data_IF_066020282691
#
_entry.id   IF_066020282691
#
_cell.length_a   1.000
_cell.length_b   1.000
_cell.length_c   1.000
_cell.angle_alpha   90.00
_cell.angle_beta   90.00
_cell.angle_gamma   90.00
#
_symmetry.space_group_name_H-M   'P 1'
#
loop_
_entity.id
_entity.type
_entity.pdbx_description
1 polymer ?
#
# COMPACT_ATOMS: atom_id res chain seq x y z
N UNK A 1 -6.09 -36.47 -28.33
CA UNK A 1 -7.10 -35.56 -27.32
C UNK A 1 -6.73 -34.95 -26.27
N UNK A 2 -6.83 -33.46 -25.79
CA UNK A 2 -6.45 -32.50 -25.28
C UNK A 2 -7.33 -33.77 -23.77
N UNK A 3 -5.70 -33.89 -22.62
CA UNK A 3 -5.40 -34.51 -21.64
C UNK A 3 -6.35 -33.78 -20.50
N UNK A 4 -5.84 -32.00 -20.81
CA UNK A 4 -6.06 -30.91 -19.96
C UNK A 4 -6.85 -29.98 -21.02
N UNK A 5 -7.70 -29.05 -20.01
CA UNK A 5 -8.52 -28.11 -20.00
C UNK A 5 -7.21 -26.91 -19.26
N UNK A 6 -7.36 -25.73 -20.18
CA UNK A 6 -6.89 -24.49 -19.30
C UNK A 6 -7.65 -23.08 -19.50
N UNK A 7 -7.98 -22.92 -18.31
CA UNK A 7 -8.48 -22.01 -17.77
C UNK A 7 -8.23 -20.77 -17.58
N UNK A 8 -7.89 -19.74 -18.10
CA UNK A 8 -6.80 -18.63 -17.96
C UNK A 8 -7.57 -16.89 -18.65
N UNK A 9 -7.36 -15.95 -17.59
CA UNK A 9 -7.88 -14.86 -17.57
C UNK A 9 -6.50 -13.85 -16.66
N UNK A 10 -6.48 -12.85 -17.96
CA UNK A 10 -5.26 -12.02 -17.58
C UNK A 10 -5.50 -10.70 -17.32
N UNK A 11 -5.41 -9.82 -16.27
CA UNK A 11 -5.73 -8.53 -16.05
C UNK A 11 -5.56 -8.01 -17.24
N UNK A 12 -6.74 -6.83 -17.27
CA UNK A 12 -6.22 -5.35 -18.31
C UNK A 12 -4.60 -4.76 -18.16
N UNK A 13 -4.60 -4.60 -16.96
CA UNK A 13 -3.93 -3.88 -16.52
C UNK A 13 -3.15 -4.11 -15.04
N UNK A 14 -1.58 -3.96 -15.05
CA UNK A 14 -1.02 -4.44 -13.76
C UNK A 14 -0.14 -3.28 -13.10
N UNK A 15 -0.14 -3.55 -12.00
CA UNK A 15 0.72 -2.46 -10.86
C UNK A 15 1.42 -2.90 -10.18
N UNK A 16 2.72 -2.04 -10.54
CA UNK A 16 4.08 -2.28 -10.22
C UNK A 16 4.44 -2.84 -8.92
N UNK A 17 3.48 -2.13 -7.88
CA UNK A 17 3.23 -2.32 -6.55
C UNK A 17 2.68 -3.56 -6.32
N UNK A 18 1.89 -3.99 -6.99
CA UNK A 18 1.36 -5.29 -6.45
C UNK A 18 2.54 -6.75 -7.02
N UNK A 19 3.43 -5.83 -8.42
CA UNK A 19 4.25 -7.46 -8.48
C UNK A 19 5.60 -7.22 -7.39
N UNK A 20 5.66 -6.35 -7.32
CA UNK A 20 7.12 -5.69 -6.33
C UNK A 20 6.71 -6.48 -4.87
N UNK A 21 5.43 -6.28 -4.36
CA UNK A 21 5.52 -6.96 -3.23
C UNK A 21 4.18 -8.65 -2.97
N UNK A 22 4.65 -9.42 -4.33
CA UNK A 22 4.91 -10.06 -4.52
C UNK A 22 3.20 -10.90 -4.74
N UNK A 23 2.54 -10.25 -5.78
CA UNK A 23 1.04 -10.72 -6.37
C UNK A 23 1.07 -11.46 -6.91
N UNK A 24 -0.13 -12.10 -7.44
CA UNK A 24 -0.47 -13.07 -8.49
C UNK A 24 -0.29 -11.71 -9.85
N UNK A 25 0.17 -12.18 -10.76
CA UNK A 25 0.20 -11.95 -12.31
C UNK A 25 -1.39 -12.06 -12.58
N UNK A 26 -2.15 -12.88 -12.59
CA UNK A 26 -3.54 -13.32 -13.22
C UNK A 26 -4.36 -13.89 -11.96
N UNK A 27 -5.67 -13.10 -13.21
CA UNK A 27 -7.16 -13.10 -12.06
C UNK A 27 -7.27 -14.72 -11.94
N UNK A 28 -6.80 -15.49 -13.19
CA UNK A 28 -7.37 -16.91 -13.20
C UNK A 28 -5.87 -17.87 -14.44
N UNK A 29 -5.37 -18.88 -13.70
CA UNK A 29 -4.82 -20.28 -14.11
C UNK A 29 -5.37 -21.03 -13.61
N UNK A 30 -6.44 -22.07 -13.92
CA UNK A 30 -7.13 -23.29 -13.52
C UNK A 30 -6.76 -24.34 -14.37
N UNK A 31 -6.01 -25.19 -14.20
CA UNK A 31 -6.00 -26.48 -14.99
C UNK A 31 -7.25 -27.41 -14.65
N UNK A 32 -7.78 -28.16 -15.61
CA UNK A 32 -8.44 -29.26 -15.26
C UNK A 32 -8.50 -30.27 -16.30
N UNK A 33 -8.62 -31.05 -15.55
CA UNK A 33 -7.88 -32.58 -16.02
C UNK A 33 -9.23 -33.72 -16.48
N UNK A 34 -9.43 -33.53 -17.99
CA UNK A 34 -10.01 -34.06 -19.17
C UNK A 34 -10.39 -35.41 -18.84
N UNK A 35 -9.58 -36.50 -17.91
CA UNK A 35 -9.19 -37.50 -18.34
C UNK A 35 -9.57 -38.68 -16.80
N UNK A 36 -9.66 -39.96 -16.86
CA UNK A 36 -9.51 -40.27 -15.38
C UNK A 36 -8.49 -40.82 -14.87
N UNK A 37 -7.46 -41.33 -15.38
CA UNK A 37 -5.92 -41.41 -15.07
C UNK A 37 -5.04 -40.05 -14.99
N UNK A 38 -4.48 -39.90 -13.76
CA UNK A 38 -3.38 -38.65 -13.44
C UNK A 38 -2.69 -38.70 -14.69
N UNK A 39 -2.66 -37.73 -14.54
CA UNK A 39 -1.86 -36.73 -16.20
C UNK A 39 -0.47 -36.11 -15.38
N UNK A 40 0.90 -36.68 -16.12
CA UNK A 40 2.17 -36.57 -15.62
C UNK A 40 2.62 -35.63 -16.34
N UNK A 41 3.92 -35.27 -16.02
CA UNK A 41 4.76 -34.55 -16.38
C UNK A 41 4.24 -32.78 -17.02
N UNK A 42 3.07 -32.04 -15.82
CA UNK A 42 2.82 -31.32 -16.87
C UNK A 42 3.50 -29.69 -16.43
N UNK A 43 4.27 -29.16 -17.35
CA UNK A 43 5.36 -27.46 -17.52
C UNK A 43 4.23 -26.38 -17.42
N UNK A 44 4.35 -25.74 -16.49
CA UNK A 44 3.43 -24.52 -17.10
C UNK A 44 4.46 -22.83 -17.15
N UNK A 45 4.87 -22.62 -18.07
CA UNK A 45 5.84 -21.27 -18.57
C UNK A 45 4.61 -20.10 -18.48
N UNK A 46 4.98 -19.27 -17.53
CA UNK A 46 4.06 -18.02 -17.46
C UNK A 46 5.44 -16.67 -18.12
N UNK A 47 5.19 -16.00 -18.72
CA UNK A 47 6.09 -15.04 -19.44
C UNK A 47 5.34 -13.79 -19.49
N UNK A 48 6.28 -12.23 -18.90
CA UNK A 48 5.50 -10.90 -19.12
C UNK A 48 6.70 -10.67 -19.58
N UNK A 49 6.34 -9.92 -20.85
CA UNK A 49 7.25 -9.72 -21.92
C UNK A 49 7.19 -7.99 -22.05
N UNK A 50 8.13 -7.57 -21.64
CA UNK A 50 8.98 -5.86 -21.40
C UNK A 50 9.85 -5.20 -22.36
N UNK A 51 9.23 -4.77 -23.18
CA UNK A 51 10.09 -4.31 -24.30
C UNK A 51 11.13 -5.74 -24.52
N UNK A 52 12.57 -5.74 -24.88
CA UNK A 52 13.45 -6.46 -25.08
C UNK A 52 13.45 -7.56 -24.24
N UNK A 53 13.14 -7.57 -23.11
CA UNK A 53 13.03 -8.45 -21.97
C UNK A 53 11.58 -9.50 -21.38
N UNK A 54 11.95 -11.03 -21.25
CA UNK A 54 11.26 -11.65 -20.39
C UNK A 54 11.39 -12.23 -19.46
N UNK A 55 10.39 -12.12 -18.20
CA UNK A 55 10.53 -12.47 -16.88
C UNK A 55 10.02 -13.73 -16.74
N UNK A 56 10.24 -15.27 -16.80
CA UNK A 56 9.41 -16.13 -16.91
C UNK A 56 9.32 -16.71 -15.43
N UNK A 57 8.06 -17.25 -15.04
CA UNK A 57 7.57 -17.95 -13.84
C UNK A 57 7.33 -19.42 -14.71
N UNK A 58 7.98 -20.44 -13.82
CA UNK A 58 7.92 -22.19 -14.52
C UNK A 58 7.89 -22.95 -13.08
N UNK A 59 6.69 -23.37 -13.23
CA UNK A 59 6.57 -24.85 -12.37
C UNK A 59 6.44 -25.80 -12.92
N UNK A 60 6.44 -26.96 -12.18
CA UNK A 60 6.66 -28.30 -12.75
C UNK A 60 5.54 -29.29 -12.23
N UNK A 61 4.28 -29.94 -12.47
CA UNK A 61 3.66 -30.78 -11.38
C UNK A 61 4.07 -32.35 -12.43
N UNK A 62 4.49 -32.78 -11.19
CA UNK A 62 4.95 -34.70 -11.59
C UNK A 62 3.54 -35.37 -11.68
N UNK A 63 2.79 -35.03 -11.15
CA UNK A 63 1.74 -35.75 -11.01
C UNK A 63 0.19 -35.04 -10.31
N UNK A 64 -0.83 -34.63 -11.66
CA UNK A 64 -2.04 -34.38 -11.17
C UNK A 64 -3.15 -35.58 -10.64
N UNK A 65 -3.04 -35.44 -10.10
CA UNK A 65 -4.74 -36.41 -9.52
C UNK A 65 -6.05 -35.54 -9.20
N UNK A 66 -5.77 -33.96 -8.91
CA UNK A 66 -6.90 -33.42 -8.39
C UNK A 66 -7.57 -33.27 -10.01
N UNK A 67 -9.15 -33.05 -9.82
CA UNK A 67 -9.88 -32.18 -11.42
C UNK A 67 -9.58 -31.43 -11.48
N UNK A 68 -8.96 -30.72 -10.65
CA UNK A 68 -8.91 -29.15 -10.97
C UNK A 68 -7.76 -28.52 -9.89
N UNK A 69 -6.84 -27.57 -10.34
CA UNK A 69 -5.94 -27.19 -9.88
C UNK A 69 -5.55 -25.88 -10.05
N UNK A 70 -6.10 -24.44 -9.37
CA UNK A 70 -5.57 -23.55 -9.50
C UNK A 70 -4.51 -22.89 -8.98
N UNK A 71 -3.62 -22.25 -10.17
CA UNK A 71 -2.46 -22.16 -9.74
C UNK A 71 -2.41 -20.58 -9.81
N UNK A 72 -2.90 -19.89 -9.90
CA UNK A 72 -2.64 -18.21 -10.28
C UNK A 72 -2.18 -17.50 -9.52
N UNK A 73 -2.74 -17.77 -8.10
CA UNK A 73 -1.77 -17.36 -6.27
C UNK A 73 -0.02 -17.91 -6.48
N UNK A 74 0.05 -18.41 -7.27
CA UNK A 74 1.71 -19.24 -7.27
C UNK A 74 2.29 -18.23 -8.25
N UNK A 75 1.29 -17.92 -9.49
CA UNK A 75 2.30 -17.31 -10.36
C UNK A 75 2.63 -15.94 -9.87
N UNK A 76 3.78 -16.06 -9.21
CA UNK A 76 4.52 -14.60 -8.74
C UNK A 76 5.64 -14.19 -9.84
N UNK A 77 5.73 -13.14 -10.41
CA UNK A 77 7.00 -12.67 -11.23
C UNK A 77 7.35 -11.27 -10.90
N UNK A 78 8.40 -11.47 -9.98
CA UNK A 78 8.92 -10.13 -9.39
C UNK A 78 9.80 -9.65 -10.34
N UNK A 79 9.63 -7.87 -10.55
CA UNK A 79 10.05 -7.11 -10.96
C UNK A 79 10.80 -6.50 -10.90
N UNK A 80 12.15 -6.81 -10.68
CA UNK A 80 13.90 -6.86 -9.78
C UNK A 80 14.49 -5.47 -11.23
N UNK A 81 14.13 -5.79 -12.37
CA UNK A 81 15.23 -5.24 -13.79
C UNK A 81 14.82 -3.62 -13.53
N UNK A 82 15.54 -2.99 -13.96
CA UNK A 82 15.82 -1.72 -14.35
C UNK A 82 15.12 -1.21 -15.41
N UNK A 83 14.02 -2.02 -16.54
CA UNK A 83 13.46 -1.46 -17.36
C UNK A 83 12.30 -1.22 -16.74
N UNK A 84 11.69 -2.32 -15.80
CA UNK A 84 10.40 -1.73 -15.13
C UNK A 84 9.95 -0.59 -14.34
N UNK A 85 10.97 -0.36 -13.78
CA UNK A 85 11.65 0.90 -12.81
C UNK A 85 11.64 2.45 -13.75
N UNK A 86 12.21 1.88 -14.92
CA UNK A 86 12.74 3.26 -16.05
C UNK A 86 11.13 3.66 -16.23
N UNK A 87 10.32 2.74 -16.32
CA UNK A 87 8.75 3.29 -16.87
C UNK A 87 7.95 4.17 -16.22
N UNK A 88 8.45 5.66 -17.60
CA UNK A 88 7.36 6.55 -16.91
C UNK A 88 5.81 6.72 -17.39
N UNK A 89 5.76 5.93 -18.30
CA UNK A 89 4.57 5.96 -19.02
C UNK A 89 3.76 4.39 -19.02
N UNK A 90 2.75 4.03 -19.12
CA UNK A 90 1.93 2.73 -19.35
C UNK A 90 2.13 2.47 -20.45
N UNK A 91 2.89 1.49 -20.68
CA UNK A 91 3.46 0.37 -21.99
C UNK A 91 2.54 -0.77 -21.91
N UNK A 92 1.95 -0.98 -23.41
CA UNK A 92 1.69 -2.36 -24.06
C UNK A 92 2.57 -3.08 -23.59
N UNK A 93 1.98 -3.91 -23.33
CA UNK A 93 3.51 -5.44 -23.28
C UNK A 93 2.21 -6.89 -23.57
N UNK A 94 2.82 -7.85 -22.97
CA UNK A 94 2.41 -9.17 -23.18
C UNK A 94 2.25 -10.18 -22.46
N UNK A 95 1.30 -10.87 -21.41
CA UNK A 95 1.19 -11.87 -21.04
C UNK A 95 1.53 -13.48 -21.58
N UNK A 96 2.40 -14.19 -22.00
CA UNK A 96 2.73 -14.98 -22.82
C UNK A 96 2.26 -16.93 -22.02
N UNK A 97 1.19 -17.23 -22.11
CA UNK A 97 1.46 -18.60 -21.27
C UNK A 97 1.15 -20.29 -21.90
N UNK A 98 2.04 -20.94 -21.98
CA UNK A 98 2.05 -22.27 -22.29
C UNK A 98 1.91 -23.54 -21.16
N UNK A 99 1.64 -24.35 -21.65
CA UNK A 99 1.55 -25.58 -20.68
C UNK A 99 1.41 -26.58 -21.68
N UNK A 100 2.61 -27.59 -21.41
CA UNK A 100 2.74 -28.97 -21.74
C UNK A 100 2.13 -30.16 -20.88
N UNK A 101 2.42 -31.21 -21.92
CA UNK A 101 2.45 -32.07 -20.67
C UNK A 101 2.60 -33.61 -21.76
N UNK A 102 3.89 -34.11 -20.90
CA UNK A 102 4.78 -35.42 -21.32
C UNK A 102 5.58 -34.36 -22.43
N UNK A 103 6.37 -33.58 -22.90
CA UNK A 103 7.00 -32.92 -23.81
C UNK A 103 5.36 -32.26 -25.02
N UNK A 104 4.29 -32.42 -25.04
CA UNK A 104 3.46 -32.13 -25.88
C UNK A 104 2.78 -30.69 -25.71
N UNK A 105 2.70 -29.54 -26.47
CA UNK A 105 2.02 -28.56 -26.01
C UNK A 105 0.31 -28.81 -26.14
N UNK A 106 -0.17 -28.38 -25.07
CA UNK A 106 -1.86 -28.74 -24.96
C UNK A 106 -2.61 -27.10 -24.75
N UNK A 107 -1.75 -25.90 -24.50
CA UNK A 107 -1.87 -25.02 -24.51
C UNK A 107 -1.30 -23.73 -24.86
N UNK A 108 -1.63 -22.88 -25.67
CA UNK A 108 -0.29 -21.61 -25.54
C UNK A 108 -0.99 -20.35 -25.94
N UNK A 109 -1.17 -19.75 -25.47
CA UNK A 109 -2.19 -18.24 -25.64
C UNK A 109 -0.91 -16.97 -25.05
N UNK A 110 -1.20 -15.87 -25.71
CA UNK A 110 -0.70 -14.26 -25.84
C UNK A 110 -1.79 -13.82 -25.51
N UNK A 111 -1.79 -13.02 -24.33
CA UNK A 111 -2.59 -11.94 -23.85
C UNK A 111 -1.90 -10.43 -23.76
N UNK A 112 -2.72 -9.42 -24.48
CA UNK A 112 -2.02 -8.27 -24.18
C UNK A 112 -2.28 -7.93 -22.22
N UNK A 113 -1.29 -7.36 -21.98
CA UNK A 113 -1.63 -6.16 -20.60
C UNK A 113 -1.16 -4.97 -21.18
N UNK A 114 -1.38 -4.26 -20.07
CA UNK A 114 -1.12 -2.41 -19.86
C UNK A 114 -0.46 -2.76 -18.90
N UNK A 115 1.30 -2.20 -18.59
CA UNK A 115 1.76 -2.50 -17.43
C UNK A 115 1.69 -0.93 -17.30
N UNK A 116 0.93 -0.52 -15.77
CA UNK A 116 1.29 0.50 -15.12
C UNK A 116 2.60 0.96 -14.72
N UNK A 117 2.87 2.42 -14.56
CA UNK A 117 4.52 2.93 -13.86
C UNK A 117 4.44 2.92 -12.22
N UNK A 118 5.78 2.50 -12.18
CA UNK A 118 5.87 2.72 -10.55
C UNK A 118 5.43 3.74 -9.81
N UNK A 119 4.99 4.77 -10.36
CA UNK A 119 4.91 6.20 -9.67
C UNK A 119 3.32 6.55 -10.19
N UNK A 120 2.55 5.48 -10.22
CA UNK A 120 1.12 5.28 -10.58
C UNK A 120 0.13 4.64 -9.54
N UNK A 121 -0.66 5.22 -8.87
CA UNK A 121 -1.85 4.51 -8.26
C UNK A 121 -2.85 4.11 -8.66
N UNK A 122 -3.76 3.19 -8.50
CA UNK A 122 -4.82 2.98 -8.61
C UNK A 122 -5.83 3.51 -7.51
N UNK A 123 -6.33 4.62 -7.40
CA UNK A 123 -7.46 4.75 -6.33
C UNK A 123 -8.79 3.92 -6.49
N UNK A 124 -8.70 2.72 -6.31
CA UNK A 124 -10.00 1.68 -5.84
C UNK A 124 -9.87 0.89 -4.75
N UNK A 125 -10.67 0.39 -4.42
CA UNK A 125 -10.93 -0.58 -3.58
C UNK A 125 -10.04 -1.76 -3.48
N UNK A 126 -9.73 -2.26 -4.55
CA UNK A 126 -8.62 -3.41 -4.76
C UNK A 126 -7.34 -3.49 -4.68
N UNK A 127 -7.03 -1.66 -4.98
CA UNK A 127 -5.27 -1.37 -5.06
C UNK A 127 -4.49 -0.34 -4.09
N UNK A 128 -5.68 0.52 -3.60
CA UNK A 128 -5.54 1.15 -2.16
C UNK A 128 -4.64 1.10 -1.01
N UNK A 129 -5.19 -1.12 -0.66
CA UNK A 129 -4.17 -1.72 0.30
C UNK A 129 -2.61 -1.46 -0.03
N UNK A 130 -2.11 -1.33 -1.36
CA UNK A 130 -0.69 -1.27 -1.74
C UNK A 130 -0.02 0.00 -1.08
N UNK A 131 -0.97 0.86 -1.42
CA UNK A 131 -0.52 2.57 -0.78
C UNK A 131 0.60 2.68 0.55
N UNK A 132 0.71 2.09 0.65
CA UNK A 132 1.74 1.62 1.94
C UNK A 132 3.45 1.48 1.41
N UNK A 133 3.04 1.14 -0.16
CA UNK A 133 4.60 0.97 -0.90
C UNK A 133 5.08 2.28 -1.01
N UNK A 134 4.55 3.56 -1.45
CA UNK A 134 4.57 5.13 -1.89
C UNK A 134 4.92 5.41 -0.43
N UNK A 135 5.00 4.88 0.71
CA UNK A 135 5.75 5.71 1.95
C UNK A 135 7.55 4.95 1.98
N UNK A 136 8.07 6.29 1.32
CA UNK A 136 9.57 6.02 1.10
C UNK A 136 10.23 6.38 2.30
N UNK A 137 10.64 6.20 3.71
CA UNK A 137 10.95 6.89 4.79
C UNK A 137 13.19 6.88 4.78
N UNK A 138 13.42 5.80 3.38
CA UNK A 138 14.90 6.03 2.57
C UNK A 138 14.95 6.98 1.89
N UNK A 139 14.08 7.54 1.70
CA UNK A 139 14.25 8.98 0.25
C UNK A 139 15.05 9.99 1.40
N UNK A 140 16.30 10.55 0.27
CA UNK A 140 16.95 11.34 0.68
C UNK A 140 17.00 12.69 1.27
N UNK A 141 15.54 13.22 0.48
CA UNK A 141 15.05 13.96 1.17
C UNK A 141 14.49 14.16 2.48
N UNK A 142 13.80 12.75 2.76
CA UNK A 142 13.18 12.59 4.67
C UNK A 142 15.09 13.27 5.37
N UNK A 143 15.75 12.23 4.91
CA UNK A 143 16.97 12.52 5.92
C UNK A 143 17.21 14.26 5.87
N UNK A 144 17.00 14.73 5.01
CA UNK A 144 17.25 16.38 5.15
C UNK A 144 16.41 16.78 5.99
N UNK A 145 15.29 16.52 5.49
CA UNK A 145 13.91 17.36 6.38
C UNK A 145 13.84 17.06 7.98
N UNK A 146 14.55 15.50 8.34
CA UNK A 146 14.48 15.30 9.61
C UNK A 146 15.68 15.92 10.47
N UNK A 147 17.26 16.45 9.84
CA UNK A 147 17.88 17.58 10.14
C UNK A 147 17.20 19.10 10.17
N UNK A 148 16.95 18.99 9.07
CA UNK A 148 16.20 20.19 9.25
C UNK A 148 15.53 20.82 10.61
N UNK A 149 14.37 19.70 11.07
CA UNK A 149 13.34 19.29 12.05
C UNK A 149 13.97 19.44 13.26
N UNK A 150 15.40 19.38 13.28
CA UNK A 150 15.65 18.88 14.33
C UNK A 150 16.34 20.17 15.57
N UNK A 151 16.31 21.76 14.74
CA UNK A 151 16.55 23.02 15.38
C UNK A 151 15.16 22.90 16.03
N UNK A 152 14.11 22.80 15.57
CA UNK A 152 12.85 23.47 16.10
C UNK A 152 12.51 22.25 17.32
N UNK A 153 12.95 21.01 17.19
CA UNK A 153 12.69 20.07 18.45
C UNK A 153 13.80 20.67 19.98
N UNK A 154 14.92 20.90 19.53
CA UNK A 154 15.79 21.44 20.46
C UNK A 154 14.65 22.86 21.00
N UNK A 155 14.55 23.78 20.27
CA UNK A 155 13.85 24.71 20.60
C UNK A 155 12.12 24.79 21.33
N UNK A 156 11.73 23.53 21.64
CA UNK A 156 10.51 22.87 21.75
C UNK A 156 10.21 22.20 23.05
N UNK A 157 11.94 21.41 23.23
CA UNK A 157 12.20 20.94 24.54
C UNK A 157 13.15 21.36 25.34
N UNK A 158 13.70 23.16 24.83
CA UNK A 158 14.63 23.66 25.91
C UNK A 158 16.30 22.72 26.23
N UNK A 159 16.24 21.88 25.20
CA UNK A 159 17.33 20.83 25.04
C UNK A 159 18.45 20.55 23.89
N UNK A 160 19.15 20.89 23.87
CA UNK A 160 20.72 20.87 22.70
C UNK A 160 20.93 19.80 22.37
N UNK A 161 20.69 18.84 23.78
CA UNK A 161 21.33 17.07 23.08
C UNK A 161 20.08 16.30 22.36
N UNK A 162 18.56 17.02 21.90
CA UNK A 162 17.31 16.81 22.06
C UNK A 162 17.65 15.72 20.45
N UNK A 163 16.97 14.84 20.28
CA UNK A 163 16.77 13.89 19.12
C UNK A 163 15.72 12.92 18.99
N UNK A 164 15.29 12.67 17.41
CA UNK A 164 14.09 12.09 16.94
C UNK A 164 14.00 10.23 17.62
N UNK A 165 13.86 9.67 18.89
CA UNK A 165 14.13 8.59 19.25
C UNK A 165 12.54 8.18 19.64
N UNK A 166 11.40 8.82 18.28
CA UNK A 166 10.36 8.02 18.30
C UNK A 166 9.62 7.68 19.52
N UNK A 167 9.19 6.03 20.03
CA UNK A 167 8.32 5.90 21.55
C UNK A 167 9.73 5.62 22.57
N UNK A 168 11.16 5.71 22.51
CA UNK A 168 11.84 5.20 22.99
C UNK A 168 11.71 6.17 24.33
N UNK A 169 11.28 7.62 24.38
CA UNK A 169 11.68 8.49 25.57
C UNK A 169 10.80 8.19 26.77
N UNK A 170 9.84 7.08 26.64
CA UNK A 170 9.00 7.04 28.32
C UNK A 170 8.32 7.95 28.08
N UNK A 171 7.86 9.32 27.80
CA UNK A 171 7.41 10.06 28.47
C UNK A 171 5.79 9.97 27.98
N UNK A 172 4.60 9.93 28.30
CA UNK A 172 3.65 10.63 27.58
C UNK A 172 3.54 11.57 26.92
N UNK A 173 3.27 11.53 25.67
CA UNK A 173 2.77 12.44 24.33
C UNK A 173 4.71 12.79 24.31
N UNK A 174 5.16 12.26 24.15
CA UNK A 174 6.62 12.39 23.81
C UNK A 174 6.84 12.93 22.15
N UNK A 175 6.10 12.13 21.60
CA UNK A 175 6.06 11.89 19.99
C UNK A 175 5.50 13.22 19.47
N UNK A 176 3.92 13.42 20.20
CA UNK A 176 3.54 14.88 19.49
C UNK A 176 4.92 16.28 19.27
N UNK A 177 5.70 16.19 19.91
CA UNK A 177 6.96 17.39 19.98
C UNK A 177 7.78 16.96 18.82
N UNK A 178 7.61 15.84 18.38
CA UNK A 178 8.67 15.31 17.38
C UNK A 178 8.00 15.66 16.33
N UNK A 179 6.75 15.18 16.15
CA UNK A 179 6.11 15.69 14.75
C UNK A 179 5.80 17.03 14.79
N UNK A 180 5.48 17.59 16.15
CA UNK A 180 5.46 19.64 15.82
C UNK A 180 6.91 19.76 15.08
N UNK A 181 7.96 18.92 15.30
CA UNK A 181 8.79 19.98 14.88
C UNK A 181 9.30 19.46 13.44
N UNK A 182 8.94 18.16 13.18
CA UNK A 182 8.40 17.63 11.55
C UNK A 182 7.38 19.23 11.00
N UNK A 183 6.42 18.68 11.76
CA UNK A 183 5.72 19.83 10.66
C UNK A 183 6.16 21.25 11.19
N UNK A 184 6.87 22.05 11.73
CA UNK A 184 7.05 23.10 11.97
C UNK A 184 8.11 23.28 10.70
N UNK A 185 9.10 22.08 10.44
CA UNK A 185 9.75 22.63 9.22
C UNK A 185 9.86 22.72 7.91
N UNK A 186 9.14 21.83 7.75
CA UNK A 186 7.94 21.11 6.51
C UNK A 186 7.34 22.78 6.06
N UNK A 187 6.88 23.08 7.18
CA UNK A 187 6.29 24.73 7.01
C UNK A 187 6.63 26.06 6.54
N UNK A 188 8.00 26.04 7.81
CA UNK A 188 8.56 27.02 7.54
C UNK A 188 9.97 27.44 6.54
N UNK A 189 10.47 26.38 6.61
CA UNK A 189 11.38 26.15 5.47
C UNK A 189 11.12 25.47 3.73
N UNK A 190 10.38 24.39 3.76
CA UNK A 190 10.64 24.05 2.91
C UNK A 190 8.76 24.62 1.71
N UNK A 191 7.79 25.26 2.32
CA UNK A 191 7.25 26.48 1.94
C UNK A 191 6.41 25.69 0.43
N UNK A 192 5.91 24.31 0.77
CA UNK A 192 5.39 23.46 -0.03
C UNK A 192 4.15 24.15 -0.96
N UNK A 193 3.71 24.19 -2.09
CA UNK A 193 2.27 24.46 -2.46
C UNK A 193 1.11 23.21 -3.18
N UNK A 194 -0.07 23.65 -2.93
CA UNK A 194 -0.70 22.51 -3.57
C UNK A 194 -0.93 22.43 -4.59
N UNK A 195 -0.85 21.30 -5.19
CA UNK A 195 -1.41 21.67 -6.58
C UNK A 195 -2.58 20.20 -6.63
N UNK A 196 -3.81 20.91 -7.56
CA UNK A 196 -4.30 19.56 -8.13
C UNK A 196 -3.56 18.51 -8.53
N UNK A 197 -4.38 17.08 -8.30
CA UNK A 197 -3.78 16.29 -9.03
C UNK A 197 -4.02 16.66 -10.80
N UNK A 198 -2.56 16.06 -11.25
CA UNK A 198 -2.63 16.20 -12.86
C UNK A 198 -3.84 15.63 -13.72
N UNK A 199 -4.73 16.63 -14.89
CA UNK A 199 -5.78 15.57 -15.62
C UNK A 199 -5.04 14.26 -15.79
N UNK A 200 -6.08 13.33 -15.31
CA UNK A 200 -5.92 11.52 -15.33
C UNK A 200 -6.50 11.74 -16.45
N UNK A 201 -5.99 10.62 -17.78
CA UNK A 201 -6.75 10.51 -18.29
C UNK A 201 -7.84 9.11 -18.18
N UNK A 202 -7.81 8.58 -16.81
CA UNK A 202 -8.82 7.92 -16.43
C UNK A 202 -9.22 8.39 -14.83
N UNK A 203 -10.64 8.24 -14.38
CA UNK A 203 -11.32 9.00 -13.51
C UNK A 203 -10.88 8.37 -11.93
N UNK A 204 -9.68 7.56 -12.23
CA UNK A 204 -9.27 6.42 -10.90
C UNK A 204 -7.69 6.31 -10.85
N UNK A 205 -6.89 7.11 -11.23
CA UNK A 205 -5.26 7.51 -11.38
C UNK A 205 -4.80 8.21 -11.29
N UNK A 206 -3.97 8.42 -10.26
CA UNK A 206 -2.95 9.49 -9.84
C UNK A 206 -1.60 9.05 -9.90
N UNK A 207 -0.68 9.92 -10.47
CA UNK A 207 0.74 9.96 -10.19
C UNK A 207 1.17 10.82 -8.89
N UNK A 208 2.20 9.86 -7.98
CA UNK A 208 2.73 9.98 -6.66
C UNK A 208 3.87 10.50 -6.72
N UNK A 209 4.20 11.68 -6.64
CA UNK A 209 5.58 11.81 -6.11
C UNK A 209 6.38 11.51 -5.28
N UNK A 210 7.30 11.13 -4.84
CA UNK A 210 8.66 11.06 -4.05
C UNK A 210 8.59 12.26 -3.43
N UNK A 211 9.80 11.53 -2.27
CA UNK A 211 9.98 12.53 -1.15
C UNK A 211 10.74 14.29 -1.90
N UNK A 212 11.63 13.32 -2.82
CA UNK A 212 12.46 14.00 -3.44
C UNK A 212 11.79 14.74 -4.20
N UNK A 213 11.15 14.60 -5.36
CA UNK A 213 10.27 15.18 -5.90
C UNK A 213 9.32 16.71 -5.37
N UNK A 214 9.20 15.90 -4.46
CA UNK A 214 7.92 16.95 -3.76
C UNK A 214 8.50 18.28 -3.19
N UNK A 215 10.05 18.23 -2.69
CA UNK A 215 11.08 19.06 -2.41
C UNK A 215 11.57 19.39 -3.24
N UNK A 216 11.59 19.13 -4.46
CA UNK A 216 12.12 19.90 -5.31
C UNK A 216 11.69 20.62 -6.31
N UNK A 217 10.76 20.24 -6.45
CA UNK A 217 9.17 21.06 -7.15
C UNK A 217 8.42 22.20 -5.99
N UNK A 218 8.65 21.77 -5.11
CA UNK A 218 7.90 22.74 -3.46
C UNK A 218 6.20 22.33 -4.31
N UNK A 219 6.04 21.20 -4.34
CA UNK A 219 4.69 20.90 -4.47
C UNK A 219 4.14 19.26 -4.29
N UNK A 220 3.15 19.85 -4.12
CA UNK A 220 2.38 18.26 -3.46
C UNK A 220 0.97 18.47 -3.69
N UNK A 221 0.23 17.61 -4.09
CA UNK A 221 -1.30 16.88 -4.01
C UNK A 221 -1.55 16.54 -2.15
N UNK A 222 -3.04 16.33 -2.08
CA UNK A 222 -3.14 15.90 -0.68
C UNK A 222 -2.70 14.41 -0.31
N UNK A 223 -2.84 13.64 -1.38
CA UNK A 223 -2.21 12.54 -1.14
C UNK A 223 -1.00 12.43 -1.17
N UNK A 224 0.20 13.31 -1.70
CA UNK A 224 1.38 13.64 -1.89
C UNK A 224 2.09 14.21 -0.34
N UNK A 225 1.24 15.20 -0.03
CA UNK A 225 1.87 15.52 1.34
C UNK A 225 1.37 14.24 2.51
N UNK A 226 0.38 13.54 2.18
CA UNK A 226 0.09 12.91 3.53
C UNK A 226 1.04 11.26 3.44
N UNK A 227 1.75 11.13 2.24
CA UNK A 227 2.58 10.57 1.95
C UNK A 227 4.10 10.32 1.93
N UNK A 228 3.96 11.85 2.41
CA UNK A 228 5.69 12.44 2.82
C UNK A 228 5.63 12.56 4.05
N UNK A 229 4.59 12.95 4.88
CA UNK A 229 4.58 13.26 6.32
C UNK A 229 4.71 11.42 6.81
N UNK A 230 3.56 10.69 6.03
CA UNK A 230 4.28 9.28 6.40
C UNK A 230 5.33 8.30 6.59
N UNK A 231 5.86 9.05 5.48
CA UNK A 231 7.47 8.92 5.63
C UNK A 231 8.65 9.17 6.37
N UNK A 232 8.30 10.95 6.48
CA UNK A 232 9.01 11.31 7.71
C UNK A 232 8.77 10.51 8.90
N UNK A 233 7.67 10.06 9.78
CA UNK A 233 6.92 9.54 10.92
C UNK A 233 7.44 7.97 10.88
N UNK A 234 7.75 7.30 9.59
CA UNK A 234 8.54 5.96 9.89
C UNK A 234 9.93 6.33 10.03
N UNK A 235 10.47 7.31 9.24
CA UNK A 235 11.41 7.32 9.34
C UNK A 235 12.59 7.74 11.12
N UNK A 236 11.62 8.28 12.08
CA UNK A 236 12.03 9.04 13.18
C UNK A 236 11.38 7.65 14.21
N UNK A 237 11.00 6.25 13.58
CA UNK A 237 10.53 5.52 14.35
C UNK A 237 8.68 5.53 15.23
N UNK A 238 7.92 6.35 14.34
CA UNK A 238 6.66 6.72 14.78
C UNK A 238 5.17 6.12 13.95
N UNK A 239 4.54 5.12 14.26
CA UNK A 239 4.08 4.37 13.92
C UNK A 239 3.10 5.36 13.12
N UNK A 240 2.59 5.46 11.32
CA UNK A 240 2.06 6.36 10.72
C UNK A 240 0.70 5.51 10.19
N UNK A 241 -0.27 6.16 9.95
CA UNK A 241 -1.14 5.96 9.16
C UNK A 241 -1.72 6.71 8.16
N UNK A 242 -2.25 6.27 7.02
CA UNK A 242 -2.51 7.29 5.72
C UNK A 242 -4.43 7.07 5.68
N UNK A 243 -5.09 7.74 5.92
CA UNK A 243 -6.31 7.81 5.92
C UNK A 243 -6.84 8.29 4.40
N UNK A 244 -7.53 7.55 3.65
CA UNK A 244 -8.23 7.94 2.80
C UNK A 244 -10.04 8.24 2.95
N UNK A 245 -10.20 9.40 2.41
CA UNK A 245 -11.64 9.77 2.25
C UNK A 245 -12.17 9.12 0.44
N UNK A 246 -13.45 9.49 0.22
CA UNK A 246 -13.65 10.31 -0.79
C UNK A 246 -13.44 11.74 -1.84
N UNK A 247 -11.87 11.24 -2.24
CA UNK A 247 -11.43 12.48 -3.17
C UNK A 247 -10.42 13.31 -1.91
N UNK A 248 -10.37 12.48 -0.82
CA UNK A 248 -9.12 13.09 -0.08
C UNK A 248 -8.27 12.18 0.88
N UNK A 249 -7.12 12.81 1.30
CA UNK A 249 -5.98 11.66 1.90
C UNK A 249 -5.35 12.49 2.81
N UNK A 250 -5.13 12.14 3.93
CA UNK A 250 -4.50 12.72 5.16
C UNK A 250 -3.53 11.84 5.64
N UNK A 251 -2.95 12.41 7.17
CA UNK A 251 -1.70 11.32 7.74
C UNK A 251 -2.72 11.31 9.38
N UNK A 252 -2.05 10.34 10.03
CA UNK A 252 -2.01 9.87 11.43
C UNK A 252 -0.91 8.77 11.84
N UNK A 253 -1.06 9.55 13.03
CA UNK A 253 0.01 8.84 13.90
C UNK A 253 -0.78 8.11 15.26
N UNK A 254 0.12 7.67 15.77
CA UNK A 254 -0.13 6.57 17.37
C UNK A 254 0.69 7.34 18.38
N UNK A 255 0.17 7.83 19.47
CA UNK A 255 0.79 8.18 20.27
C UNK A 255 2.05 7.12 21.47
N UNK A 256 1.25 5.71 21.16
CA UNK A 256 2.04 5.37 22.00
C UNK A 256 2.10 3.70 21.11
N UNK A 257 3.44 3.40 21.47
CA UNK A 257 3.53 1.34 20.84
C UNK A 257 2.18 0.77 21.60
N UNK A 258 2.04 0.89 22.77
CA UNK A 258 0.92 0.39 24.01
C UNK A 258 -0.61 0.49 23.28
N UNK A 259 -0.89 1.81 22.35
CA UNK A 259 -1.91 1.89 21.91
C UNK A 259 -2.16 1.00 20.97
N UNK A 260 -1.00 1.37 19.56
CA UNK A 260 -0.88 0.57 18.34
C UNK A 260 -1.27 -1.28 18.69
N UNK A 261 -0.67 -1.68 19.52
CA UNK A 261 -0.64 -3.15 20.10
C UNK A 261 -1.96 -3.51 20.57
N UNK A 262 -2.39 -2.70 21.25
CA UNK A 262 -4.06 -2.62 21.59
C UNK A 262 -4.91 -3.06 20.68
N UNK A 263 -4.93 -2.17 19.73
CA UNK A 263 -5.36 -1.54 18.00
C UNK A 263 -5.32 -2.98 17.55
N UNK A 264 -3.92 -3.77 17.41
CA UNK A 264 -3.67 -4.66 16.43
C UNK A 264 -4.45 -6.06 17.21
N UNK A 265 -4.22 -6.10 18.32
CA UNK A 265 -4.67 -7.49 19.23
C UNK A 265 -6.80 -6.99 19.24
N UNK A 266 -7.29 -5.94 18.92
CA UNK A 266 -8.46 -6.35 18.61
C UNK A 266 -9.39 -6.91 17.80
N UNK A 267 -8.39 -6.54 16.59
CA UNK A 267 -8.58 -6.82 15.09
C UNK A 267 -8.35 -8.73 14.69
N UNK A 268 -7.79 -9.02 15.72
CA UNK A 268 -7.34 -10.71 15.98
C UNK A 268 -8.82 -11.05 16.73
N UNK A 269 -10.24 -11.35 15.87
CA UNK A 269 -11.22 -12.17 16.25
C UNK A 269 -10.80 -13.41 15.40
N UNK A 270 -10.94 -14.83 15.52
CA UNK A 270 -10.65 -15.73 14.72
C UNK A 270 -11.40 -16.67 13.97
N UNK A 271 -10.90 -16.68 12.80
CA UNK A 271 -11.24 -17.94 12.00
C UNK A 271 -12.40 -18.85 12.22
N UNK A 272 -13.67 -18.86 12.09
CA UNK A 272 -14.38 -19.74 11.82
C UNK A 272 -15.83 -19.00 11.11
N UNK A 273 -15.77 -19.15 9.87
CA UNK A 273 -17.26 -19.00 9.00
C UNK A 273 -18.46 -19.90 9.74
N UNK A 274 -19.05 -18.53 9.81
CA UNK A 274 -20.43 -19.32 10.54
C UNK A 274 -21.12 -19.92 9.60
N UNK A 275 -21.27 -21.34 9.69
CA UNK A 275 -22.74 -21.96 9.12
C UNK A 275 -23.53 -20.87 8.55
N UNK A 276 -23.88 -20.94 7.56
CA UNK A 276 -25.17 -20.10 7.02
C UNK A 276 -26.92 -20.39 7.93
N UNK A 277 -27.02 -19.14 8.51
CA UNK A 277 -28.87 -19.82 8.69
C UNK A 277 -29.11 -19.27 10.16
N UNK A 278 -28.48 -18.45 10.86
CA UNK A 278 -28.80 -18.13 12.13
C UNK A 278 -29.25 -16.53 12.35
N UNK A 279 -30.54 -16.31 12.41
CA UNK A 279 -31.26 -14.81 12.69
C UNK A 279 -30.52 -14.38 13.67
N UNK A 280 -29.11 -14.59 14.89
CA UNK A 280 -28.57 -14.17 15.94
C UNK A 280 -27.28 -13.49 15.23
N UNK A 281 -27.34 -13.27 14.26
CA UNK A 281 -25.86 -13.18 13.16
C UNK A 281 -25.96 -11.84 12.62
N UNK A 282 -26.95 -10.80 12.86
CA UNK A 282 -27.34 -9.20 12.14
C UNK A 282 -27.16 -8.39 13.02
N UNK A 283 -26.74 -8.65 14.04
CA UNK A 283 -26.80 -7.48 14.79
C UNK A 283 -25.10 -7.30 15.93
N UNK A 284 -24.57 -8.08 16.15
CA UNK A 284 -23.02 -8.62 16.70
C UNK A 284 -22.05 -8.69 15.95
N UNK A 285 -21.25 -7.54 15.97
CA UNK A 285 -19.51 -6.81 16.03
C UNK A 285 -19.43 -7.92 14.78
N UNK A 286 -19.03 -8.27 13.90
CA UNK A 286 -17.99 -8.88 13.02
C UNK A 286 -16.67 -8.14 12.07
N UNK A 287 -15.83 -7.75 13.30
CA UNK A 287 -14.40 -6.86 13.00
C UNK A 287 -14.36 -7.92 11.27
N UNK A 288 -14.65 -7.13 10.42
CA UNK A 288 -14.32 -7.38 8.66
C UNK A 288 -12.52 -7.60 8.93
N UNK A 289 -12.07 -8.38 8.98
CA UNK A 289 -10.74 -8.65 8.79
C UNK A 289 -10.31 -8.72 7.27
N UNK A 290 -10.05 -7.10 7.28
CA UNK A 290 -9.73 -7.12 5.37
C UNK A 290 -8.40 -7.96 4.95
N UNK A 291 -8.50 -8.27 3.67
CA UNK A 291 -7.68 -9.89 3.97
C UNK A 291 -6.20 -9.54 3.28
N UNK A 292 -5.69 -8.09 3.49
CA UNK A 292 -4.44 -7.89 3.33
C UNK A 292 -3.85 -7.67 5.17
N UNK A 293 -5.12 -7.32 6.32
CA UNK A 293 -4.48 -7.16 7.76
C UNK A 293 -3.68 -6.10 7.93
N UNK A 294 -3.65 -5.02 7.23
CA UNK A 294 -2.97 -3.61 7.46
C UNK A 294 -4.09 -2.31 7.14
N UNK A 295 -5.23 -2.81 6.64
CA UNK A 295 -6.12 -1.51 6.12
C UNK A 295 -7.60 -1.87 6.90
N UNK A 296 -8.10 -0.93 7.14
CA UNK A 296 -9.31 -0.89 8.04
C UNK A 296 -10.33 -0.11 7.14
N UNK A 297 -11.77 -0.56 7.08
CA UNK A 297 -12.50 -0.28 5.95
C UNK A 297 -13.77 0.82 6.78
N UNK A 298 -14.65 1.05 6.12
CA UNK A 298 -16.02 1.99 6.76
C UNK A 298 -16.57 0.73 7.76
N UNK A 299 -16.40 -0.25 7.67
CA UNK A 299 -16.85 -1.24 8.68
C UNK A 299 -16.10 -1.08 10.52
N UNK A 300 -14.95 -0.39 10.34
CA UNK A 300 -13.83 -0.65 11.61
C UNK A 300 -14.15 1.38 11.54
N UNK A 301 -14.85 2.28 10.97
CA UNK A 301 -14.82 3.47 11.33
C UNK A 301 -15.57 3.72 12.78
N UNK A 302 -16.08 3.29 13.78
CA UNK A 302 -16.27 3.54 15.06
C UNK A 302 -15.51 3.25 15.52
N UNK A 303 -14.90 1.98 15.08
CA UNK A 303 -13.12 1.83 16.28
C UNK A 303 -12.44 3.21 16.19
N UNK A 304 -11.90 3.16 14.93
CA UNK A 304 -10.77 4.06 14.34
C UNK A 304 -11.43 5.91 15.30
N UNK A 305 -12.26 6.19 15.24
CA UNK A 305 -12.95 7.08 15.80
C UNK A 305 -12.81 6.87 17.51
N UNK A 306 -12.76 6.29 18.21
CA UNK A 306 -12.34 5.57 19.70
C UNK A 306 -10.96 6.06 20.02
N UNK A 307 -10.30 5.94 19.04
CA UNK A 307 -8.74 5.75 19.39
C UNK A 307 -8.39 7.81 18.64
N UNK A 308 -9.12 8.15 18.19
CA UNK A 308 -9.21 9.57 17.61
C UNK A 308 -9.38 9.97 18.61
N UNK A 309 -10.59 9.93 19.50
CA UNK A 309 -11.49 10.48 20.97
C UNK A 309 -10.82 10.39 21.96
N UNK A 310 -9.90 9.51 22.22
CA UNK A 310 -9.52 9.17 23.34
C UNK A 310 -8.05 10.28 23.32
N UNK A 311 -7.90 10.31 21.56
CA UNK A 311 -6.02 10.82 21.60
C UNK A 311 -5.31 10.04 21.48
N UNK A 312 -5.38 8.55 21.41
CA UNK A 312 -4.24 7.78 21.12
C UNK A 312 -3.65 7.91 20.06
N UNK A 313 -4.98 7.73 18.93
CA UNK A 313 -4.65 7.57 17.68
C UNK A 313 -4.71 9.71 17.22
N UNK A 314 -3.21 10.19 16.54
CA UNK A 314 -3.40 11.72 16.17
C UNK A 314 -3.86 11.73 14.85
N UNK A 315 -4.95 12.50 14.20
CA UNK A 315 -5.09 12.65 12.97
C UNK A 315 -4.32 14.58 12.35
N UNK A 316 -4.07 14.37 11.25
CA UNK A 316 -2.91 15.63 10.75
C UNK A 316 -3.60 15.49 9.35
N UNK A 317 -4.52 16.96 9.26
CA UNK A 317 -4.26 17.88 7.89
C UNK A 317 -3.05 18.07 7.23
N UNK A 318 -2.67 17.29 6.22
CA UNK A 318 -1.67 17.07 5.21
C UNK A 318 -1.46 18.30 4.49
N UNK A 319 -2.78 18.61 3.64
CA UNK A 319 -2.24 19.64 3.32
C UNK A 319 -2.41 21.25 3.76
N UNK A 320 -2.44 21.74 5.16
CA UNK A 320 -2.11 22.59 5.90
C UNK A 320 -0.66 22.70 5.68
N UNK A 321 0.08 21.97 5.19
CA UNK A 321 1.70 22.03 5.21
C UNK A 321 1.77 23.14 3.99
N UNK A 322 0.74 23.17 3.14
CA UNK A 322 0.89 24.01 1.96
C UNK A 322 0.57 25.79 2.52
N UNK A 323 -0.23 25.79 3.89
CA UNK A 323 -0.67 26.99 4.26
C UNK A 323 0.72 27.60 5.67
N UNK A 324 0.52 28.45 6.19
CA UNK A 324 0.88 29.43 7.20
C UNK A 324 0.07 28.42 8.51
N UNK A 325 -0.16 27.40 8.04
CA UNK A 325 -0.89 26.59 9.59
C UNK A 325 -0.39 25.92 10.42
N UNK A 326 -0.84 26.62 12.10
CA UNK A 326 -0.20 25.30 13.05
C UNK A 326 -0.37 24.14 12.97
N UNK A 327 0.48 23.28 13.74
CA UNK A 327 0.32 21.79 13.77
C UNK A 327 -1.13 21.83 14.72
N UNK A 328 -1.43 22.44 15.54
CA UNK A 328 -2.75 22.33 16.26
C UNK A 328 -3.89 22.51 15.39
N UNK A 329 -3.66 23.38 14.20
CA UNK A 329 -4.58 23.63 13.74
C UNK A 329 -4.71 22.22 12.83
N UNK A 330 -3.85 21.30 11.96
CA UNK A 330 -3.43 20.35 10.97
C UNK A 330 -4.37 19.41 12.42
N UNK A 331 -3.85 19.10 13.25
CA UNK A 331 -4.96 18.72 14.41
C UNK A 331 -6.12 18.19 14.68
N UNK A 332 -6.70 19.59 14.70
CA UNK A 332 -8.13 20.22 14.76
C UNK A 332 -9.00 19.68 13.53
N UNK A 333 -8.37 20.07 12.15
CA UNK A 333 -9.17 19.72 10.97
C UNK A 333 -8.68 18.02 10.36
N UNK A 334 -7.79 17.65 10.85
CA UNK A 334 -7.66 16.59 10.65
C UNK A 334 -8.66 15.27 11.21
N UNK A 335 -8.96 15.56 12.37
CA UNK A 335 -9.80 15.01 13.19
C UNK A 335 -11.80 15.37 12.78
N UNK A 336 -11.51 16.60 12.20
CA UNK A 336 -12.84 17.12 11.89
C UNK A 336 -13.16 17.04 10.27
N UNK A 337 -11.78 16.32 9.67
CA UNK A 337 -12.32 15.33 8.09
C UNK A 337 -12.92 14.08 8.68
N UNK A 338 -12.75 13.56 9.71
CA UNK A 338 -13.22 12.16 10.31
C UNK A 338 -14.97 12.36 10.59
N UNK A 339 -15.71 13.13 10.46
CA UNK A 339 -16.98 13.73 10.40
C UNK A 339 -17.96 12.61 10.06
N UNK A 340 -17.68 12.01 9.12
CA UNK A 340 -18.99 11.35 8.13
C UNK A 340 -18.31 9.76 8.21
N UNK A 341 -18.95 9.15 8.57
CA UNK A 341 -18.59 7.41 8.17
C UNK A 341 -18.98 6.85 6.58
N UNK A 342 -19.85 8.01 5.78
CA UNK A 342 -20.10 7.83 4.62
C UNK A 342 -19.04 8.21 3.50
N UNK A 343 -17.91 9.60 3.83
CA UNK A 343 -16.67 9.92 3.62
C UNK A 343 -15.71 8.55 3.72
N UNK A 344 -15.54 7.82 4.40
CA UNK A 344 -14.49 7.35 4.95
C UNK A 344 -14.21 5.99 4.21
N UNK A 345 -13.70 6.10 3.40
CA UNK A 345 -12.85 4.86 3.05
C UNK A 345 -12.26 3.85 3.38
N UNK A 346 -11.32 4.31 3.75
CA UNK A 346 -10.15 3.40 4.68
C UNK A 346 -9.40 4.29 5.43
N UNK A 347 -8.43 3.46 6.22
CA UNK A 347 -7.44 3.63 7.31
C UNK A 347 -6.43 2.64 6.81
N UNK A 348 -5.42 3.04 6.21
CA UNK A 348 -3.76 2.19 6.33
C UNK A 348 -2.65 2.36 7.00
N UNK A 349 -2.73 1.25 7.89
CA UNK A 349 -1.60 0.77 9.00
C UNK A 349 -0.54 0.70 8.26
N UNK A 350 0.52 1.49 8.29
CA UNK A 350 1.69 1.35 7.41
C UNK A 350 3.00 0.54 8.62
N UNK A 351 2.96 0.67 9.70
CA UNK A 351 3.74 0.01 10.55
C UNK A 351 3.14 -1.70 10.27
N UNK A 352 1.61 -1.93 10.40
CA UNK A 352 1.44 -3.29 10.00
C UNK A 352 1.43 -3.63 8.59
N UNK A 353 1.61 -3.01 7.43
CA UNK A 353 1.89 -3.20 6.23
C UNK A 353 3.56 -4.14 6.17
N UNK A 354 4.14 -2.98 6.99
CA UNK A 354 5.45 -3.33 6.95
C UNK A 354 6.26 -4.94 7.73
N UNK A 355 5.21 -5.35 8.97
CA UNK A 355 5.08 -6.35 9.47
C UNK A 355 4.65 -7.67 8.79
N UNK A 356 3.38 -7.08 7.61
CA UNK A 356 3.15 -8.00 6.37
C UNK A 356 3.97 -8.35 4.92
N UNK A 357 5.16 -7.65 5.42
CA UNK A 357 5.96 -7.83 4.27
C UNK A 357 5.56 -6.33 3.04
N UNK A 358 4.62 -5.66 2.90
CA UNK A 358 4.59 -4.57 2.25
C UNK A 358 6.01 -3.68 2.46
N UNK A 359 7.00 -3.68 1.36
CA UNK A 359 8.09 -2.88 1.29
C UNK A 359 7.77 -1.47 0.80
N UNK A 360 8.60 -0.84 0.52
CA UNK A 360 8.89 0.85 0.15
C UNK A 360 9.08 0.34 -1.78
N UNK A 361 8.91 0.83 -2.59
CA UNK A 361 8.94 0.76 -3.59
C UNK A 361 10.22 1.75 -4.04
N UNK A 362 10.69 0.78 -5.39
CA UNK A 362 12.54 1.55 -5.36
C UNK A 362 12.39 1.98 -6.59
N UNK A 363 11.44 3.38 -6.69
CA UNK A 363 11.63 4.77 -7.79
C UNK A 363 12.80 5.39 -7.66
N UNK A 364 13.75 5.26 -6.40
CA UNK A 364 14.98 6.48 -5.78
C UNK A 364 15.95 5.87 -7.51
N UNK A 365 15.93 6.78 -8.38
CA UNK A 365 16.92 6.97 -8.84
C UNK A 365 18.28 6.85 -8.98
N UNK A 366 18.90 5.34 -8.97
CA UNK A 366 20.64 6.14 -8.66
C UNK A 366 21.02 7.24 -9.54
#
# INVERSE_FOLDING_TARGET
>A
MNQIQVDLEVPEEVNYSLLHNNRPLLDKLTLTRLVRDPVRAITIQVELCVGAENYPYRYTIAEMEELQLPLSSDVIIPLTASLTRSLHERVQSAVYVKVTCAGHTVFEDTRRVTLIPVDEWLDDTENNPWLPSFVLPRDPAILKIIQASRRYLIGILDDPAAGFDGYQQGVQRAVDRQVQAIWTALVNEYRLQYINPPPAYSEQTQRLRTPSEIVASNTGTCIDLALLLASCLEYVGIFPVVVLLTGHAFVGYWRSEEAHDDFKGVVKVPATVPAIGDAATRDAGLCYVDPYGWRLTRMSYTEVMAYVTSGDLVMLEATYLTGAYGFKDAQTEGRANLRSQKEFDSLLDIQRARELNVTPLPIINE
#
